data_IF_563475990453
#
_entry.id   IF_563475990453
#
_cell.length_a   1.000
_cell.length_b   1.000
_cell.length_c   1.000
_cell.angle_alpha   90.00
_cell.angle_beta   90.00
_cell.angle_gamma   90.00
#
_symmetry.space_group_name_H-M   'P 1'
#
loop_
_entity.id
_entity.type
_entity.pdbx_description
1 polymer ?
#
# COMPACT_ATOMS: atom_id res chain seq x y z
N UNK A 1 18.22 17.83 10.21
CA UNK A 1 16.64 16.93 9.15
C UNK A 1 17.48 15.96 9.48
N UNK A 2 17.11 14.98 10.11
CA UNK A 2 17.55 13.09 9.82
C UNK A 2 17.16 13.00 8.67
N UNK A 3 17.27 12.25 7.66
CA UNK A 3 16.85 11.69 6.24
C UNK A 3 15.61 11.01 6.72
N UNK A 4 14.55 10.97 6.27
CA UNK A 4 13.98 9.70 6.27
C UNK A 4 14.90 8.29 6.40
N UNK A 5 13.94 7.85 6.67
CA UNK A 5 14.82 6.14 6.85
C UNK A 5 14.38 5.41 5.68
N UNK A 6 15.99 5.13 4.72
CA UNK A 6 15.67 4.52 3.51
C UNK A 6 14.87 3.08 3.24
N UNK A 7 14.64 2.56 4.29
CA UNK A 7 14.04 1.15 5.01
C UNK A 7 14.06 0.84 5.73
N UNK A 8 13.53 0.32 6.32
CA UNK A 8 13.26 -1.11 7.71
C UNK A 8 14.46 -1.74 7.83
N UNK A 9 14.50 -1.42 9.19
CA UNK A 9 16.22 -2.42 9.58
C UNK A 9 15.78 -3.03 10.69
N UNK A 10 16.50 -3.60 10.91
CA UNK A 10 16.23 -4.75 12.42
C UNK A 10 15.72 -3.61 13.87
N UNK A 11 16.46 -2.64 13.86
CA UNK A 11 16.53 -1.81 14.82
C UNK A 11 14.82 -1.17 14.90
N UNK A 12 14.12 -1.20 13.84
CA UNK A 12 12.62 -0.85 13.88
C UNK A 12 11.51 -2.04 14.33
N UNK A 13 12.39 -3.59 14.70
CA UNK A 13 11.12 -4.75 15.17
C UNK A 13 11.85 -4.39 16.41
N UNK A 14 10.59 -4.81 17.03
CA UNK A 14 10.46 -5.32 18.48
C UNK A 14 10.94 -7.12 18.29
N UNK A 15 11.36 -7.39 19.24
CA UNK A 15 11.50 -8.78 19.26
C UNK A 15 9.89 -9.47 20.16
N UNK A 16 9.92 -10.67 20.12
CA UNK A 16 7.93 -10.61 20.29
C UNK A 16 7.78 -10.74 21.65
N UNK A 17 8.35 -10.49 22.35
CA UNK A 17 8.25 -10.31 23.98
C UNK A 17 7.87 -8.72 24.04
N UNK A 18 8.65 -7.94 23.52
CA UNK A 18 8.71 -6.92 23.62
C UNK A 18 7.46 -5.94 22.90
N UNK A 19 6.72 -6.55 21.83
CA UNK A 19 5.79 -6.62 21.01
C UNK A 19 4.71 -6.26 21.81
N UNK A 20 4.42 -8.18 22.22
CA UNK A 20 3.37 -8.17 22.64
C UNK A 20 2.70 -7.36 23.75
N UNK A 21 3.80 -6.43 24.29
CA UNK A 21 3.56 -5.83 25.82
C UNK A 21 2.74 -4.34 24.71
N UNK A 22 2.87 -3.68 23.62
CA UNK A 22 2.79 -2.60 22.92
C UNK A 22 1.93 -2.56 22.02
N UNK A 23 1.75 -4.26 21.55
CA UNK A 23 0.62 -4.78 20.36
C UNK A 23 -0.59 -3.84 20.33
N UNK A 24 -1.30 -3.84 21.46
CA UNK A 24 -2.85 -3.73 21.30
C UNK A 24 -2.67 -1.89 20.93
N UNK A 25 -2.02 -0.88 21.89
CA UNK A 25 -2.17 0.36 21.42
C UNK A 25 -1.08 0.66 20.09
N UNK A 26 -0.18 -0.40 19.73
CA UNK A 26 0.15 0.03 18.54
C UNK A 26 -0.63 -0.33 17.43
N UNK A 27 -1.13 -1.24 17.21
CA UNK A 27 -2.13 -2.21 16.52
C UNK A 27 -3.18 -0.47 16.27
N UNK A 28 -3.62 -0.19 17.57
CA UNK A 28 -4.72 0.84 17.46
C UNK A 28 -4.30 2.19 16.82
N UNK A 29 -3.35 2.67 16.83
CA UNK A 29 -2.69 3.70 16.31
C UNK A 29 -2.53 3.24 14.57
N UNK A 30 -2.05 2.03 14.07
CA UNK A 30 -2.20 1.75 12.96
C UNK A 30 -3.33 1.56 12.37
N UNK A 31 -4.46 1.19 12.70
CA UNK A 31 -5.96 0.74 12.73
C UNK A 31 -6.36 2.88 12.45
N UNK A 32 -5.96 3.61 12.98
CA UNK A 32 -6.06 4.84 12.92
C UNK A 32 -5.63 5.44 11.55
N UNK A 33 -4.08 5.28 11.31
CA UNK A 33 -3.24 5.52 10.49
C UNK A 33 -3.83 4.61 9.01
N UNK A 34 -4.46 4.23 9.14
CA UNK A 34 -5.10 3.27 7.68
C UNK A 34 -6.31 3.38 7.12
N UNK A 35 -6.63 4.33 8.56
CA UNK A 35 -8.39 4.90 7.86
C UNK A 35 -8.22 6.06 6.45
N UNK A 36 -6.85 7.09 6.77
CA UNK A 36 -6.83 7.56 6.18
C UNK A 36 -6.02 7.24 4.61
N UNK A 37 -5.67 5.76 4.35
CA UNK A 37 -5.13 5.38 3.91
C UNK A 37 -5.84 4.41 2.78
N UNK A 38 -6.85 4.15 3.33
CA UNK A 38 -8.09 2.84 2.94
C UNK A 38 -8.41 3.76 1.67
N UNK A 39 -8.94 3.40 0.61
CA UNK A 39 -9.69 4.14 -0.75
C UNK A 39 -10.19 2.61 -1.05
N UNK A 40 -11.64 2.59 -0.53
CA UNK A 40 -12.48 1.71 -1.86
C UNK A 40 -12.39 2.27 -3.52
N UNK A 41 -12.30 1.18 -4.37
CA UNK A 41 -12.53 1.92 -5.75
C UNK A 41 -13.66 0.78 -6.12
N UNK A 42 -14.74 1.24 -6.32
CA UNK A 42 -16.26 0.55 -6.72
C UNK A 42 -16.56 -0.17 -5.49
N UNK A 43 -17.23 -2.03 -6.32
CA UNK A 43 -17.76 -2.01 -5.24
C UNK A 43 -16.89 -3.56 -5.21
N UNK A 44 -15.59 -3.83 -5.46
CA UNK A 44 -15.25 -4.95 -5.20
C UNK A 44 -13.60 -4.89 -5.14
N UNK A 45 -13.18 -3.48 -5.10
CA UNK A 45 -11.61 -3.33 -4.52
C UNK A 45 -11.47 -2.23 -4.22
N UNK A 46 -9.92 -2.59 -2.97
CA UNK A 46 -9.81 -1.50 -2.26
C UNK A 46 -8.40 -1.46 -2.53
N UNK A 47 -7.82 -0.36 -2.09
CA UNK A 47 -6.47 0.26 -2.08
C UNK A 47 -5.96 0.68 -1.02
N UNK A 48 -4.86 0.08 -0.16
CA UNK A 48 -4.43 0.68 1.49
C UNK A 48 -2.97 1.02 0.94
N UNK A 49 -2.86 2.20 0.39
CA UNK A 49 -1.71 3.08 0.52
C UNK A 49 -0.67 2.74 1.57
N UNK A 50 0.37 2.37 1.14
CA UNK A 50 1.49 1.64 1.92
C UNK A 50 2.44 2.94 2.97
N UNK A 51 3.08 3.26 3.74
CA UNK A 51 4.15 3.54 4.49
C UNK A 51 4.89 3.05 5.11
N UNK A 52 6.05 3.81 5.86
CA UNK A 52 6.47 3.17 6.58
C UNK A 52 5.65 2.42 8.27
N UNK A 53 5.15 2.92 8.55
CA UNK A 53 4.29 2.53 9.78
C UNK A 53 3.75 1.48 9.51
N UNK A 54 2.81 1.63 8.21
CA UNK A 54 2.13 -0.04 7.46
C UNK A 54 2.54 -1.16 7.54
N UNK A 55 3.86 -0.97 6.74
CA UNK A 55 4.89 -1.68 6.57
C UNK A 55 5.73 -2.40 7.77
N UNK A 56 6.07 -1.86 8.46
CA UNK A 56 6.19 -2.20 9.77
C UNK A 56 5.68 -2.40 10.93
N UNK A 57 4.45 -2.47 10.40
CA UNK A 57 3.45 -3.45 11.19
C UNK A 57 3.02 -4.86 10.68
N UNK A 58 2.97 -5.12 9.60
CA UNK A 58 3.15 -6.22 8.41
C UNK A 58 4.11 -6.88 8.65
N UNK A 59 5.29 -6.59 9.25
CA UNK A 59 6.77 -6.97 9.45
C UNK A 59 6.75 -7.49 10.83
N UNK A 60 6.10 -6.62 11.80
CA UNK A 60 6.13 -7.16 12.65
C UNK A 60 4.84 -8.55 13.37
N UNK A 61 3.66 -8.14 12.54
CA UNK A 61 2.70 -9.01 12.77
C UNK A 61 3.02 -10.44 11.82
N UNK A 62 3.95 -10.96 10.76
CA UNK A 62 4.45 -11.79 10.47
C UNK A 62 5.27 -12.40 11.14
N UNK A 63 6.78 -11.44 12.02
CA UNK A 63 7.59 -12.33 13.31
C UNK A 63 6.44 -12.94 14.57
N UNK A 64 5.73 -12.49 14.41
CA UNK A 64 4.70 -12.41 15.62
C UNK A 64 4.08 -13.69 15.23
N UNK A 65 3.41 -14.16 13.98
CA UNK A 65 2.38 -14.96 13.72
C UNK A 65 3.67 -16.39 13.21
N UNK A 66 4.40 -16.12 12.89
CA UNK A 66 5.53 -17.19 12.37
C UNK A 66 6.16 -18.05 13.70
N UNK A 67 6.32 -16.79 14.52
CA UNK A 67 6.73 -16.73 15.75
C UNK A 67 8.78 -16.96 15.34
N UNK A 68 9.14 -15.65 14.54
CA UNK A 68 10.54 -15.54 14.54
C UNK A 68 10.81 -14.94 14.85
N UNK A 69 12.10 -15.64 15.70
CA UNK A 69 13.01 -15.18 17.10
C UNK A 69 14.51 -14.45 16.47
N UNK A 70 14.91 -15.09 15.34
CA UNK A 70 16.49 -14.68 14.73
C UNK A 70 16.67 -13.22 13.90
N UNK A 71 17.90 -12.58 14.28
CA UNK A 71 17.59 -11.38 13.74
C UNK A 71 17.79 -11.87 11.75
N UNK A 72 18.40 -13.09 11.34
CA UNK A 72 18.62 -13.57 10.16
C UNK A 72 17.16 -13.86 9.71
N UNK A 73 16.08 -14.07 10.21
CA UNK A 73 15.08 -14.72 9.60
C UNK A 73 14.09 -13.07 9.39
N UNK A 74 14.41 -12.55 11.01
CA UNK A 74 13.37 -11.33 10.38
C UNK A 74 14.36 -10.10 9.39
N UNK A 75 15.44 -10.31 8.84
CA UNK A 75 16.22 -10.03 8.22
C UNK A 75 15.35 -10.04 6.78
N UNK A 76 15.20 -11.07 6.86
CA UNK A 76 14.40 -12.15 5.22
C UNK A 76 13.29 -11.11 5.13
N UNK A 77 12.06 -11.38 6.56
CA UNK A 77 10.64 -10.47 6.26
C UNK A 77 11.51 -9.16 5.75
N UNK A 78 11.74 -7.57 6.42
CA UNK A 78 12.70 -7.01 6.21
C UNK A 78 12.83 -7.20 4.50
N UNK A 79 13.48 -7.55 3.78
CA UNK A 79 13.76 -8.07 2.43
C UNK A 79 12.48 -7.87 1.76
N UNK A 80 12.09 -8.75 2.18
CA UNK A 80 10.88 -8.48 1.24
C UNK A 80 9.75 -7.20 1.80
N UNK A 81 9.30 -6.87 2.47
CA UNK A 81 8.30 -6.06 2.76
C UNK A 81 9.32 -4.36 2.84
N UNK A 82 10.32 -4.50 2.37
CA UNK A 82 11.21 -3.30 2.13
C UNK A 82 10.63 -2.85 1.11
N UNK A 83 10.09 -3.73 -0.45
CA UNK A 83 9.96 -3.10 -1.33
C UNK A 83 8.36 -2.63 -1.23
N UNK A 84 8.04 -2.86 -0.53
CA UNK A 84 6.17 -2.06 -0.44
C UNK A 84 6.79 -0.53 -0.07
N UNK A 85 7.91 -0.05 0.12
CA UNK A 85 8.26 1.50 1.05
C UNK A 85 8.39 2.02 -0.62
N UNK A 86 7.47 3.01 -0.19
CA UNK A 86 7.70 4.34 -1.35
C UNK A 86 9.16 5.21 -0.98
N UNK A 87 9.41 5.20 -2.16
CA UNK A 87 10.04 6.69 -2.29
C UNK A 87 9.84 8.08 -2.49
N UNK A 88 10.39 9.13 -1.35
CA UNK A 88 10.04 10.22 -2.49
C UNK A 88 9.50 10.20 -3.61
N UNK A 89 8.91 11.08 -3.90
CA UNK A 89 7.86 10.90 -5.43
C UNK A 89 6.65 10.05 -5.93
N UNK A 90 6.84 9.09 -4.65
CA UNK A 90 6.16 7.71 -4.98
C UNK A 90 5.30 7.58 -3.81
N UNK A 91 4.01 6.84 -4.69
CA UNK A 91 3.38 5.87 -3.80
C UNK A 91 3.01 4.73 -3.93
N UNK A 92 3.00 3.85 -2.85
CA UNK A 92 2.66 2.32 -3.03
C UNK A 92 1.43 1.88 -2.52
N UNK A 93 0.90 0.91 -3.09
CA UNK A 93 -0.44 0.41 -2.64
C UNK A 93 -0.52 -1.20 -2.25
N UNK A 94 -0.86 -1.79 -1.62
CA UNK A 94 -1.90 -2.89 -1.74
C UNK A 94 -3.24 -2.78 -2.29
N UNK A 95 -3.30 -3.33 -3.24
CA UNK A 95 -4.87 -3.81 -4.02
C UNK A 95 -5.56 -4.96 -3.64
N UNK A 96 -6.53 -4.74 -2.99
CA UNK A 96 -7.36 -6.09 -2.59
C UNK A 96 -8.50 -6.26 -3.81
N UNK A 97 -8.82 -7.24 -4.04
CA UNK A 97 -10.26 -7.45 -5.00
C UNK A 97 -10.96 -8.49 -3.58
N UNK A 98 -11.81 -7.49 -2.30
CA UNK A 98 -12.39 -7.99 -1.89
C UNK A 98 -13.79 -8.48 -2.11
N UNK A 99 -13.67 -9.73 -2.31
CA UNK A 99 -15.63 -10.71 -2.70
C UNK A 99 -15.60 -11.68 -1.73
N UNK A 100 -16.76 -11.62 -0.76
CA UNK A 100 -16.98 -12.25 0.18
C UNK A 100 -17.58 -13.59 0.09
N UNK A 101 -17.48 -14.08 -1.30
CA UNK A 101 -17.90 -15.56 -1.30
C UNK A 101 -17.11 -16.27 -2.61
N UNK A 102 -17.09 -17.46 -2.90
CA UNK A 102 -16.16 -18.40 -3.18
C UNK A 102 -16.51 -18.42 -4.94
N UNK A 103 -17.93 -17.99 -5.05
CA UNK A 103 -18.59 -18.05 -6.25
C UNK A 103 -18.37 -16.23 -7.00
N UNK A 104 -18.28 -15.47 -6.31
CA UNK A 104 -17.80 -14.58 -6.53
C UNK A 104 -16.33 -14.32 -7.16
N UNK A 105 -15.68 -15.03 -6.46
CA UNK A 105 -13.86 -15.01 -6.72
C UNK A 105 -13.67 -15.87 -8.00
N UNK A 106 -14.25 -16.73 -8.06
CA UNK A 106 -14.54 -17.68 -9.73
C UNK A 106 -15.16 -16.86 -10.49
N UNK A 107 -16.01 -15.73 -10.58
CA UNK A 107 -16.22 -14.77 -11.47
C UNK A 107 -15.68 -13.82 -11.63
N UNK A 108 -15.03 -12.75 -10.57
CA UNK A 108 -14.07 -11.43 -10.73
C UNK A 108 -13.16 -12.21 -11.00
N UNK A 109 -12.33 -13.32 -10.30
CA UNK A 109 -10.32 -13.07 -10.64
C UNK A 109 -10.11 -13.58 -12.21
N UNK A 110 -10.33 -14.47 -12.93
CA UNK A 110 -10.54 -14.65 -14.27
C UNK A 110 -10.83 -13.36 -15.20
N UNK A 111 -11.63 -12.23 -14.94
CA UNK A 111 -12.19 -11.01 -15.66
C UNK A 111 -11.05 -9.81 -15.11
N UNK A 112 -10.42 -9.83 -14.37
CA UNK A 112 -9.64 -8.66 -13.80
C UNK A 112 -8.13 -8.70 -13.99
N UNK A 113 -8.16 -9.85 -15.26
CA UNK A 113 -6.34 -10.08 -15.43
C UNK A 113 -5.68 -8.85 -16.09
N UNK A 114 -4.63 -8.59 -15.52
CA UNK A 114 -4.15 -7.31 -15.55
C UNK A 114 -4.79 -5.95 -15.31
N UNK A 115 -5.20 -6.23 -14.24
CA UNK A 115 -6.07 -5.04 -13.46
C UNK A 115 -4.90 -4.27 -12.62
N UNK A 116 -3.57 -4.57 -11.95
CA UNK A 116 -2.83 -4.38 -11.57
C UNK A 116 -1.64 -3.05 -12.14
N UNK A 117 -2.27 -2.86 -13.75
CA UNK A 117 -1.36 -2.02 -14.78
C UNK A 117 -2.66 -0.72 -15.34
N UNK A 118 -4.10 -0.91 -14.77
CA UNK A 118 -5.33 -0.18 -15.28
C UNK A 118 -5.61 0.69 -14.10
N UNK A 119 -5.29 0.79 -12.96
CA UNK A 119 -5.31 1.65 -11.92
C UNK A 119 -4.58 3.09 -12.17
N UNK A 120 -5.47 4.05 -11.57
CA UNK A 120 -4.23 5.51 -11.65
C UNK A 120 -4.87 6.25 -10.54
N UNK A 121 -3.89 7.44 -10.58
CA UNK A 121 -4.66 8.38 -9.55
C UNK A 121 -4.61 9.86 -10.89
N UNK A 122 -5.78 9.90 -10.91
CA UNK A 122 -6.02 11.16 -11.78
C UNK A 122 -6.13 12.35 -10.98
N UNK A 123 -5.42 13.32 -11.34
CA UNK A 123 -5.16 14.87 -10.83
C UNK A 123 -5.87 15.88 -12.27
N UNK A 124 -6.63 15.85 -11.19
CA UNK A 124 -7.61 17.21 -12.10
C UNK A 124 -7.81 16.51 -14.16
N UNK A 125 -8.20 15.87 -14.76
CA UNK A 125 -8.01 14.58 -15.06
C UNK A 125 -6.72 14.27 -16.08
N UNK A 126 -5.48 14.67 -15.43
CA UNK A 126 -4.27 14.04 -15.55
C UNK A 126 -4.48 12.44 -14.68
N UNK A 127 -3.72 11.74 -15.58
CA UNK A 127 -3.72 10.24 -14.92
C UNK A 127 -1.97 10.18 -14.67
N UNK A 128 -1.72 9.49 -13.45
CA UNK A 128 -0.72 8.73 -12.92
C UNK A 128 -0.91 7.67 -12.69
N UNK A 129 -0.41 6.42 -14.21
CA UNK A 129 -0.64 4.91 -14.00
C UNK A 129 0.18 4.36 -12.84
N UNK A 130 -0.81 2.98 -12.69
CA UNK A 130 0.20 2.14 -11.32
C UNK A 130 0.84 1.28 -12.47
N UNK A 131 2.10 1.35 -11.75
CA UNK A 131 3.26 -0.01 -12.08
C UNK A 131 3.58 -1.32 -11.22
N UNK A 132 2.65 -2.64 -11.73
CA UNK A 132 3.03 -3.48 -10.64
C UNK A 132 4.36 -3.79 -10.22
N UNK A 133 4.23 -4.27 -8.84
CA UNK A 133 6.06 -4.41 -8.17
C UNK A 133 6.36 -6.14 -8.80
N UNK A 134 7.74 -5.69 -9.82
CA UNK A 134 7.62 -6.63 -10.49
C UNK A 134 7.82 -7.97 -10.05
N UNK A 135 8.67 -8.72 -9.06
CA UNK A 135 8.96 -9.94 -8.42
C UNK A 135 7.44 -10.71 -7.49
N UNK A 136 6.54 -9.88 -7.56
CA UNK A 136 5.49 -10.21 -6.98
C UNK A 136 4.42 -10.54 -8.35
N UNK A 137 4.74 -9.93 -9.22
CA UNK A 137 3.89 -10.01 -10.32
C UNK A 137 4.31 -11.28 -11.09
N UNK A 138 5.73 -11.40 -10.99
CA UNK A 138 6.06 -12.79 -11.62
C UNK A 138 5.84 -14.13 -10.91
N UNK A 139 5.89 -13.94 -9.20
CA UNK A 139 5.52 -15.26 -8.79
C UNK A 139 3.87 -15.20 -8.95
N UNK A 140 3.07 -14.73 -8.63
CA UNK A 140 1.67 -14.39 -8.41
C UNK A 140 0.47 -14.23 -9.89
N UNK A 141 1.15 -14.15 -11.20
CA UNK A 141 0.11 -14.10 -12.26
C UNK A 141 0.49 -14.78 -12.71
N UNK A 142 -1.07 -15.95 -13.39
CA UNK A 142 -1.51 -16.78 -14.17
C UNK A 142 -1.68 -15.84 -15.41
N UNK A 143 -1.85 -16.60 -16.38
CA UNK A 143 -2.08 -15.98 -17.70
C UNK A 143 -4.02 -15.98 -17.84
N UNK A 144 -4.90 -16.48 -17.07
CA UNK A 144 -5.84 -16.87 -17.11
C UNK A 144 -6.41 -16.55 -15.76
N UNK A 145 -5.87 -16.11 -14.21
CA UNK A 145 -6.72 -15.39 -13.26
C UNK A 145 -5.62 -14.79 -12.73
N UNK A 146 -6.34 -13.71 -12.08
CA UNK A 146 -5.03 -12.74 -11.58
C UNK A 146 -5.46 -13.32 -9.78
N UNK A 147 -4.36 -12.90 -9.16
CA UNK A 147 -4.43 -12.92 -7.49
C UNK A 147 -5.37 -11.71 -6.94
N UNK A 148 -6.06 -12.04 -5.75
CA UNK A 148 -6.83 -11.50 -5.37
C UNK A 148 -6.06 -10.54 -4.24
N UNK A 149 -4.94 -10.41 -4.17
CA UNK A 149 -3.87 -9.14 -3.51
C UNK A 149 -2.73 -8.64 -4.71
N UNK A 150 -2.54 -7.52 -4.63
CA UNK A 150 -1.38 -7.03 -5.78
C UNK A 150 -0.73 -6.00 -4.99
N UNK A 151 0.81 -5.47 -5.47
CA UNK A 151 1.18 -4.61 -4.91
C UNK A 151 1.80 -3.74 -6.15
N UNK A 152 0.97 -2.52 -6.37
CA UNK A 152 1.68 -1.37 -7.23
C UNK A 152 1.77 0.05 -6.88
N UNK A 153 3.02 0.77 -7.67
CA UNK A 153 3.50 2.08 -7.60
C UNK A 153 2.94 2.82 -8.42
N UNK A 154 2.94 4.30 -7.99
CA UNK A 154 2.49 5.65 -8.58
C UNK A 154 3.58 6.71 -8.81
N UNK A 155 4.84 6.75 -9.75
CA UNK A 155 5.21 7.52 -9.60
C UNK A 155 5.22 8.86 -10.78
N UNK A 156 5.78 9.90 -9.50
CA UNK A 156 5.53 11.30 -10.00
C UNK A 156 6.80 11.85 -10.27
N UNK A 157 6.41 12.84 -11.20
CA UNK A 157 7.48 14.40 -11.26
C UNK A 157 7.48 15.05 -10.33
N UNK A 158 8.44 16.03 -10.08
CA UNK A 158 8.01 16.97 -9.05
C UNK A 158 6.99 18.17 -9.19
N UNK A 159 6.35 17.92 -11.19
CA UNK A 159 5.74 19.28 -11.07
C UNK A 159 3.76 18.30 -11.03
N UNK A 160 4.25 17.03 -11.09
CA UNK A 160 3.08 16.25 -10.82
C UNK A 160 2.82 16.27 -8.91
N UNK A 161 3.84 16.02 -8.39
CA UNK A 161 3.53 16.22 -6.68
C UNK A 161 3.06 17.77 -6.50
N UNK A 162 3.35 19.17 -7.19
CA UNK A 162 2.89 20.21 -6.35
C UNK A 162 1.75 20.25 -7.29
N UNK A 163 0.99 19.69 -8.95
CA UNK A 163 0.09 19.76 -9.29
C UNK A 163 -1.27 18.83 -8.17
N UNK A 164 -0.92 17.77 -7.59
CA UNK A 164 -1.32 17.02 -6.66
C UNK A 164 -1.86 17.89 -5.63
N UNK A 165 -0.88 18.73 -5.17
CA UNK A 165 -0.78 19.34 -3.75
C UNK A 165 -2.13 20.68 -4.05
N UNK A 166 -1.84 21.27 -5.38
CA UNK A 166 -3.10 22.35 -5.77
C UNK A 166 -4.03 22.05 -6.54
N UNK A 167 -4.84 20.26 -6.65
CA UNK A 167 -5.93 19.92 -7.72
C UNK A 167 -7.06 20.68 -7.09
N UNK A 168 -7.76 20.96 -7.80
CA UNK A 168 -9.45 20.73 -7.16
C UNK A 168 -9.68 19.37 -7.16
N UNK A 169 -10.10 18.41 -7.98
CA UNK A 169 -9.96 17.18 -7.49
C UNK A 169 -8.78 16.36 -7.58
N UNK A 170 -8.29 14.79 -6.92
CA UNK A 170 -7.67 13.99 -6.98
C UNK A 170 -8.52 12.90 -6.51
N UNK A 171 -8.36 12.05 -7.98
CA UNK A 171 -9.48 10.44 -7.63
C UNK A 171 -8.54 9.58 -8.13
N UNK A 172 -9.01 8.15 -7.26
CA UNK A 172 -8.33 7.10 -7.65
C UNK A 172 -9.24 6.58 -8.60
N UNK A 173 -8.83 5.51 -9.95
CA UNK A 173 -9.56 5.38 -11.38
C UNK A 173 -9.06 4.10 -11.49
N UNK A 174 -10.31 3.30 -12.00
CA UNK A 174 -10.00 2.22 -13.03
C UNK A 174 -10.38 2.06 -14.13
N UNK A 175 -9.02 2.01 -15.41
CA UNK A 175 -9.89 2.10 -16.62
C UNK A 175 -9.58 0.52 -17.36
N UNK A 176 -9.98 -0.36 -17.05
CA UNK A 176 -9.94 -1.69 -17.01
C UNK A 176 -11.07 -2.06 -18.04
N UNK A 177 -11.09 -2.90 -19.09
CA UNK A 177 -12.20 -3.25 -19.96
C UNK A 177 -13.55 -4.08 -19.40
N UNK A 178 -13.62 -4.83 -17.89
CA UNK A 178 -14.13 -5.43 -17.09
C UNK A 178 -14.29 -4.80 -15.61
N UNK A 179 -13.39 -3.96 -15.78
CA UNK A 179 -13.61 -2.70 -14.49
C UNK A 179 -13.94 -1.60 -14.55
N UNK A 180 -14.68 -0.57 -14.56
CA UNK A 180 -14.14 1.09 -14.32
C UNK A 180 -15.18 1.22 -13.49
N UNK A 181 -14.01 2.00 -12.40
CA UNK A 181 -14.46 3.27 -11.53
C UNK A 181 -13.89 4.14 -11.22
N UNK A 182 -14.26 4.97 -10.64
CA UNK A 182 -13.87 6.20 -9.93
C UNK A 182 -14.04 6.67 -8.44
N UNK A 183 -13.56 7.24 -7.36
CA UNK A 183 -13.04 7.20 -6.22
C UNK A 183 -11.98 8.76 -5.94
N UNK A 184 -13.60 9.56 -5.65
CA UNK A 184 -12.25 10.99 -5.21
C UNK A 184 -12.06 10.89 -3.76
N UNK A 185 -10.54 11.07 -3.88
CA UNK A 185 -10.17 10.98 -2.39
C UNK A 185 -10.22 12.01 -1.68
N UNK A 186 -10.74 11.71 -0.06
CA UNK A 186 -11.07 12.53 0.92
C UNK A 186 -9.83 13.81 1.42
N UNK A 187 -10.26 14.60 2.00
CA UNK A 187 -9.09 15.66 2.46
C UNK A 187 -8.26 15.30 3.10
N UNK A 188 -8.72 14.30 3.97
CA UNK A 188 -7.40 13.43 5.29
C UNK A 188 -6.51 12.41 4.08
N UNK A 189 -7.23 11.81 3.29
CA UNK A 189 -6.22 10.60 2.14
C UNK A 189 -5.75 11.64 1.21
N UNK A 190 -5.61 12.58 0.73
CA UNK A 190 -5.23 13.52 0.03
C UNK A 190 -3.91 14.29 0.69
N UNK A 191 -4.61 14.79 2.26
CA UNK A 191 -2.81 15.04 3.20
C UNK A 191 -2.25 14.20 3.40
N UNK A 192 -2.49 12.85 4.02
CA UNK A 192 -1.89 11.95 3.88
C UNK A 192 -0.34 11.52 2.58
N UNK A 193 -0.95 11.17 1.36
CA UNK A 193 -0.34 10.95 0.50
C UNK A 193 0.42 11.95 -0.27
N UNK A 194 -0.01 13.25 0.07
CA UNK A 194 0.87 14.36 -0.37
C UNK A 194 2.35 14.34 0.97
N UNK A 195 1.69 13.86 2.18
CA UNK A 195 3.35 13.76 2.90
C UNK A 195 3.62 12.77 2.48
N UNK A 196 3.59 11.55 2.04
CA UNK A 196 4.52 10.50 1.25
C UNK A 196 5.06 10.68 0.08
N UNK A 197 4.63 11.92 -0.89
CA UNK A 197 5.29 12.42 -2.13
C UNK A 197 5.90 13.28 -1.70
N UNK A 198 5.86 13.90 -0.39
CA UNK A 198 7.07 15.09 0.07
C UNK A 198 8.29 14.75 0.80
N UNK A 199 7.98 13.28 1.37
CA UNK A 199 8.82 12.92 2.46
C UNK A 199 8.56 13.05 3.31
N UNK A 200 7.41 13.62 4.30
CA UNK A 200 7.22 14.78 5.25
C UNK A 200 6.33 13.97 6.15
N UNK A 201 6.13 12.30 5.46
CA UNK A 201 5.51 12.04 6.98
C UNK A 201 5.91 11.02 8.00
N UNK A 202 5.44 11.40 9.45
CA UNK A 202 6.27 11.04 10.23
C UNK A 202 6.12 9.72 10.39
N UNK A 203 7.20 8.94 11.50
CA UNK A 203 6.86 7.40 11.61
C UNK A 203 5.79 7.53 13.17
N UNK A 204 5.57 6.85 13.72
CA UNK A 204 4.62 6.52 14.76
C UNK A 204 5.41 5.93 15.47
N UNK A 205 5.30 6.43 17.25
CA UNK A 205 6.38 5.61 17.79
C UNK A 205 5.76 4.04 17.85
N UNK A 206 6.49 3.18 18.22
CA UNK A 206 6.47 1.69 18.35
C UNK A 206 6.63 1.69 19.99
N UNK A 207 6.15 2.51 20.94
CA UNK A 207 6.26 2.09 22.19
C UNK A 207 6.74 3.48 22.99
#
# INVERSE_FOLDING_TARGET
MSEPPSGLTLADVLDLRAYERVREDYRAKIIARKRDRRVALGPVMTLVFECFDTVRFQVQEMARAEKIITDESIQVELDIYNRLLPAPGELSATVFIEVTSDEGLREWLPRLVGIERRLGLSIDGDVVGSVPEAEHEAALTRETVTPAVHYVRFGFSEAQVEAFAEAGEVALVATHPAYEARTELSVGVRRELLGDLRGTTKALPIG
#
